data_IF_447408485479
#
_entry.id   IF_447408485479
#
_cell.length_a   1.000
_cell.length_b   1.000
_cell.length_c   1.000
_cell.angle_alpha   90.00
_cell.angle_beta   90.00
_cell.angle_gamma   90.00
#
_symmetry.space_group_name_H-M   'P 1'
#
loop_
_entity.id
_entity.type
_entity.pdbx_description
1 polymer ?
#
# COMPACT_ATOMS: atom_id res chain seq x y z
N UNK A 1 7.56 19.39 -16.46
CA UNK A 1 7.74 17.48 -15.53
C UNK A 1 6.98 17.83 -14.75
N UNK A 2 6.06 16.36 -14.28
CA UNK A 2 4.99 16.22 -13.57
C UNK A 2 5.55 15.23 -12.24
N UNK A 3 5.71 15.42 -10.80
CA UNK A 3 6.54 14.42 -9.91
C UNK A 3 5.43 13.79 -9.50
N UNK A 4 5.19 12.61 -9.18
CA UNK A 4 4.38 11.79 -8.67
C UNK A 4 4.54 10.82 -7.28
N UNK A 5 4.38 11.37 -5.97
CA UNK A 5 5.05 10.50 -4.45
C UNK A 5 4.46 9.33 -4.37
N UNK A 6 4.86 8.09 -3.64
CA UNK A 6 4.63 7.85 -2.87
C UNK A 6 5.22 7.68 -1.54
N UNK A 7 4.59 8.18 -0.55
CA UNK A 7 6.07 7.98 0.60
C UNK A 7 5.45 7.31 2.04
N UNK A 8 5.65 6.05 2.00
CA UNK A 8 5.61 5.42 3.53
C UNK A 8 6.76 6.40 4.13
N UNK A 9 7.11 5.71 5.34
CA UNK A 9 7.40 5.59 6.72
C UNK A 9 9.16 5.88 6.56
N UNK A 10 9.29 4.71 5.71
CA UNK A 10 10.91 4.29 5.63
C UNK A 10 11.32 4.37 4.35
N UNK A 11 10.28 5.00 3.12
CA UNK A 11 10.98 5.10 1.43
C UNK A 11 10.12 5.96 0.88
N UNK A 12 10.74 6.54 0.24
CA UNK A 12 9.79 7.20 -1.03
C UNK A 12 10.26 6.89 -2.65
N UNK A 13 9.27 6.27 -3.09
CA UNK A 13 9.22 6.23 -4.45
C UNK A 13 8.76 7.44 -5.37
N UNK A 14 9.51 7.83 -6.46
CA UNK A 14 8.99 8.99 -7.11
C UNK A 14 8.88 8.83 -8.67
N UNK A 15 8.45 9.05 -9.09
CA UNK A 15 8.04 8.89 -10.67
C UNK A 15 7.98 10.57 -11.33
N UNK A 16 8.27 10.71 -12.52
CA UNK A 16 8.80 11.54 -13.24
C UNK A 16 8.34 11.20 -14.44
N UNK A 17 7.00 12.39 -14.82
CA UNK A 17 6.19 12.03 -16.33
C UNK A 17 6.40 13.64 -17.03
N UNK A 18 5.85 13.55 -18.22
CA UNK A 18 5.44 14.33 -18.82
C UNK A 18 3.96 14.50 -18.98
N UNK A 19 3.52 15.54 -19.60
CA UNK A 19 1.93 15.66 -19.81
C UNK A 19 0.89 14.42 -20.53
N UNK A 20 1.89 13.79 -21.05
CA UNK A 20 1.39 12.31 -21.66
C UNK A 20 1.22 11.18 -21.15
N UNK A 21 2.30 11.49 -19.87
CA UNK A 21 2.40 10.10 -18.87
C UNK A 21 3.80 9.43 -18.90
N UNK A 22 4.20 10.14 -19.99
CA UNK A 22 5.45 8.95 -20.52
C UNK A 22 6.91 9.67 -19.10
N UNK A 23 7.48 8.62 -19.08
CA UNK A 23 8.69 8.36 -17.86
C UNK A 23 9.60 9.55 -18.59
N UNK A 24 9.99 10.24 -17.66
CA UNK A 24 11.03 11.25 -18.22
C UNK A 24 12.20 11.29 -17.74
N UNK A 25 12.37 9.94 -16.04
CA UNK A 25 13.71 9.52 -15.41
C UNK A 25 13.17 8.29 -14.80
N UNK A 26 14.64 7.52 -14.95
CA UNK A 26 14.00 6.59 -13.89
C UNK A 26 14.00 6.38 -12.48
N UNK A 27 13.40 5.03 -12.42
CA UNK A 27 12.50 5.66 -10.40
C UNK A 27 13.07 5.97 -9.55
N UNK A 28 12.89 7.10 -9.16
CA UNK A 28 13.78 7.59 -8.19
C UNK A 28 13.35 6.90 -6.90
N UNK A 29 14.53 7.07 -5.69
CA UNK A 29 13.89 6.66 -4.25
C UNK A 29 14.58 7.51 -3.65
N UNK A 30 14.06 7.82 -2.63
CA UNK A 30 14.34 8.58 -1.16
C UNK A 30 14.29 7.86 0.21
N UNK A 31 14.68 8.23 1.26
CA UNK A 31 14.16 7.83 2.29
C UNK A 31 12.42 8.26 3.05
N UNK A 32 12.07 7.71 3.08
CA UNK A 32 10.46 7.83 3.67
C UNK A 32 10.81 9.54 4.24
N UNK A 33 9.27 9.86 4.34
CA UNK A 33 9.43 11.49 4.53
C UNK A 33 7.94 11.52 5.33
N UNK A 34 7.62 10.93 6.17
CA UNK A 34 6.74 10.86 7.04
C UNK A 34 7.07 12.16 7.87
N UNK A 35 5.89 13.37 7.66
CA UNK A 35 6.03 14.36 9.31
C UNK A 35 6.05 14.10 10.57
N UNK A 36 4.90 13.01 10.69
CA UNK A 36 5.04 12.49 12.15
C UNK A 36 6.36 12.04 12.91
N UNK A 37 7.20 12.00 11.96
CA UNK A 37 8.75 11.34 12.53
C UNK A 37 9.24 12.54 12.17
N UNK A 38 9.42 13.47 11.23
CA UNK A 38 10.56 14.11 10.51
C UNK A 38 10.59 15.30 10.72
N UNK A 39 11.29 16.51 10.85
CA UNK A 39 11.13 17.86 11.03
C UNK A 39 11.07 17.94 9.79
N UNK A 40 10.36 19.68 9.00
CA UNK A 40 10.79 20.15 7.87
C UNK A 40 12.20 19.97 7.08
N UNK A 41 12.93 20.25 8.22
CA UNK A 41 14.51 20.78 7.94
C UNK A 41 15.04 19.07 7.43
N UNK A 42 14.39 18.11 7.96
CA UNK A 42 15.10 16.93 7.52
C UNK A 42 14.44 16.47 6.26
N UNK A 43 12.78 16.74 6.25
CA UNK A 43 12.34 16.61 4.95
C UNK A 43 12.81 17.01 3.73
N UNK A 44 13.38 18.14 3.84
CA UNK A 44 14.00 19.18 2.69
C UNK A 44 15.17 18.81 2.56
N UNK A 45 15.93 18.41 3.32
CA UNK A 45 17.82 17.69 3.12
C UNK A 45 17.70 16.41 2.34
N UNK A 46 16.31 15.46 2.49
CA UNK A 46 16.42 14.06 2.10
C UNK A 46 15.95 14.82 0.79
N UNK A 47 15.41 15.52 0.30
CA UNK A 47 14.63 15.92 -0.98
C UNK A 47 16.17 16.28 -1.63
N UNK A 48 16.77 17.35 -1.12
CA UNK A 48 17.69 17.38 -1.91
C UNK A 48 19.56 17.13 -1.54
N UNK A 49 18.99 15.93 -0.88
CA UNK A 49 20.53 15.00 -0.95
C UNK A 49 20.01 14.01 -2.60
N UNK A 50 19.07 14.15 -3.48
CA UNK A 50 18.50 13.19 -4.51
C UNK A 50 19.47 14.22 -5.35
N UNK A 51 20.59 13.63 -6.25
CA UNK A 51 21.22 14.53 -7.22
C UNK A 51 20.00 14.90 -8.61
N UNK A 52 18.77 14.02 -8.99
CA UNK A 52 17.96 14.18 -10.26
C UNK A 52 17.06 15.16 -9.82
N UNK A 53 16.51 14.88 -8.33
CA UNK A 53 15.52 15.55 -7.95
C UNK A 53 16.18 17.06 -7.92
N UNK A 54 17.34 17.61 -7.23
CA UNK A 54 18.00 18.75 -7.21
C UNK A 54 18.28 18.97 -9.03
N UNK A 55 18.47 18.44 -9.77
CA UNK A 55 18.92 19.24 -10.77
C UNK A 55 17.81 19.44 -11.72
N UNK A 56 16.59 18.99 -11.62
CA UNK A 56 15.45 18.88 -12.45
C UNK A 56 14.45 20.07 -11.41
N UNK A 57 14.41 20.48 -10.50
CA UNK A 57 13.49 21.11 -9.68
C UNK A 57 12.91 22.53 -10.12
N UNK A 58 13.37 23.20 -11.06
CA UNK A 58 12.81 24.39 -11.85
C UNK A 58 12.16 23.71 -13.01
N UNK A 59 12.41 22.75 -13.44
CA UNK A 59 11.32 22.08 -14.26
C UNK A 59 10.13 21.44 -14.08
N UNK A 60 9.89 21.07 -12.38
CA UNK A 60 8.76 20.59 -12.37
C UNK A 60 7.98 21.41 -12.32
N UNK A 61 6.66 21.11 -12.86
CA UNK A 61 5.10 21.99 -12.65
C UNK A 61 4.20 21.63 -11.68
N UNK A 62 3.80 20.63 -11.70
CA UNK A 62 3.41 20.08 -10.62
C UNK A 62 4.00 18.30 -9.62
N UNK A 63 3.62 18.66 -8.55
CA UNK A 63 3.53 17.58 -7.39
C UNK A 63 2.82 16.79 -6.90
N UNK A 64 2.13 15.73 -7.19
CA UNK A 64 1.57 14.86 -6.55
C UNK A 64 2.53 14.25 -5.34
N UNK A 65 2.07 14.45 -4.00
CA UNK A 65 2.67 13.30 -2.93
C UNK A 65 1.38 12.98 -2.12
N UNK A 66 1.47 12.18 -2.10
CA UNK A 66 0.78 10.88 -1.23
C UNK A 66 1.89 10.59 0.11
N UNK A 67 1.11 10.30 1.06
CA UNK A 67 2.45 10.36 2.40
C UNK A 67 2.16 9.74 3.64
N UNK A 68 2.22 8.73 4.06
CA UNK A 68 2.02 8.06 5.53
C UNK A 68 2.53 9.10 6.38
N UNK A 69 1.39 9.73 7.50
CA UNK A 69 1.54 10.62 8.34
C UNK A 69 0.62 11.71 7.68
N UNK A 70 0.31 11.97 6.71
CA UNK A 70 -0.15 12.96 6.25
C UNK A 70 -1.57 13.03 6.15
N UNK A 71 -2.53 12.30 7.47
CA UNK A 71 -3.65 12.47 7.85
C UNK A 71 -3.86 13.42 8.21
N UNK A 72 -3.66 14.81 8.64
CA UNK A 72 -4.23 15.95 9.41
C UNK A 72 -3.75 17.16 8.83
N UNK A 73 -4.45 17.82 8.62
CA UNK A 73 -3.82 19.47 7.59
C UNK A 73 -2.49 19.74 7.88
N UNK A 74 -2.35 20.03 9.48
CA UNK A 74 -0.64 20.02 9.95
C UNK A 74 0.22 19.69 9.33
N UNK A 75 0.10 18.09 9.19
CA UNK A 75 1.32 17.02 8.65
C UNK A 75 1.34 17.67 7.07
N UNK A 76 0.03 17.71 6.61
CA UNK A 76 0.06 18.38 5.14
C UNK A 76 0.74 19.33 4.76
N UNK A 77 0.17 20.20 5.61
CA UNK A 77 1.23 21.86 5.66
C UNK A 77 2.38 21.33 5.61
N UNK A 78 3.39 21.01 6.35
CA UNK A 78 4.76 20.32 6.70
C UNK A 78 5.32 20.68 5.35
N UNK A 79 4.79 19.08 4.73
CA UNK A 79 5.39 19.00 3.08
C UNK A 79 5.02 19.91 2.20
N UNK A 80 4.01 20.27 2.48
CA UNK A 80 3.44 20.98 1.43
C UNK A 80 4.47 22.44 1.27
N UNK A 81 5.01 22.67 2.27
CA UNK A 81 5.58 23.86 2.65
C UNK A 81 7.25 23.87 1.86
N UNK A 82 7.42 22.65 2.33
CA UNK A 82 9.03 21.54 2.17
C UNK A 82 8.68 22.02 0.43
N UNK A 83 7.73 20.81 0.10
CA UNK A 83 7.87 21.30 -1.71
C UNK A 83 7.78 21.96 -2.57
N UNK A 84 7.36 23.22 -1.74
CA UNK A 84 7.15 24.80 -2.58
C UNK A 84 8.44 25.41 -2.54
N UNK A 85 9.17 24.94 -1.34
CA UNK A 85 10.57 25.71 -0.91
C UNK A 85 11.33 24.58 -2.31
N UNK A 86 11.16 23.74 -2.40
CA UNK A 86 12.12 22.74 -3.10
C UNK A 86 11.69 23.01 -4.61
N UNK A 87 10.63 22.93 -5.28
CA UNK A 87 9.92 23.35 -6.44
C UNK A 87 9.16 24.25 -6.30
N UNK A 88 10.20 25.25 -6.76
CA UNK A 88 9.27 26.73 -6.60
C UNK A 88 8.37 27.17 -8.05
N UNK A 89 8.39 26.20 -8.85
CA UNK A 89 7.55 26.43 -10.24
C UNK A 89 6.49 25.64 -10.10
N UNK A 90 6.42 24.78 -8.92
CA UNK A 90 5.34 23.55 -8.97
C UNK A 90 3.68 23.90 -8.21
N UNK A 91 2.87 23.52 -8.96
CA UNK A 91 1.85 22.87 -8.14
C UNK A 91 1.79 22.47 -7.15
N UNK A 92 1.67 22.07 -6.21
CA UNK A 92 1.79 20.93 -5.27
C UNK A 92 0.64 20.35 -4.53
N UNK A 93 0.32 19.61 -4.38
CA UNK A 93 -0.93 18.65 -3.64
C UNK A 93 -0.26 17.54 -2.84
N UNK A 94 -0.84 17.76 -1.83
CA UNK A 94 -0.19 16.56 -0.57
C UNK A 94 -1.18 16.13 -0.13
N UNK A 95 -1.36 14.95 -0.02
CA UNK A 95 -2.70 13.94 0.33
C UNK A 95 -1.97 12.80 1.44
N UNK A 96 -2.92 11.88 2.28
CA UNK A 96 -2.49 10.75 2.82
C UNK A 96 -2.44 9.88 2.01
N UNK A 97 -1.73 8.88 2.25
CA UNK A 97 -1.45 7.67 1.63
C UNK A 97 -2.11 6.09 0.94
N UNK A 98 -3.20 6.88 1.93
CA UNK A 98 -4.68 5.89 1.56
C UNK A 98 -5.28 6.36 0.19
N UNK A 99 -5.30 7.78 0.50
CA UNK A 99 -5.46 8.21 -1.23
C UNK A 99 -4.98 7.99 -2.31
N UNK A 100 -3.82 7.44 -2.42
CA UNK A 100 -3.10 7.09 -3.72
C UNK A 100 -3.80 5.99 -3.68
N UNK A 101 -4.14 4.53 -2.96
CA UNK A 101 -4.86 3.60 -2.83
C UNK A 101 -6.23 3.70 -3.99
N UNK A 102 -6.96 5.14 -2.87
CA UNK A 102 -8.28 5.48 -3.83
C UNK A 102 -7.99 5.71 -5.35
N UNK A 103 -6.96 7.09 -5.66
CA UNK A 103 -6.71 7.39 -7.04
C UNK A 103 -5.77 6.72 -7.95
N UNK A 104 -5.29 5.67 -7.58
CA UNK A 104 -4.77 4.49 -8.17
C UNK A 104 -5.51 3.18 -7.95
N UNK A 105 -6.73 3.16 -8.16
CA UNK A 105 -7.41 2.33 -8.55
C UNK A 105 -8.89 2.51 -9.12
N UNK A 106 -9.25 3.91 -8.68
CA UNK A 106 -10.35 4.41 -9.29
C UNK A 106 -10.30 4.99 -10.43
N UNK A 107 -11.69 5.31 -11.45
CA UNK A 107 -11.28 5.34 -13.27
C UNK A 107 -11.77 6.76 -13.57
N UNK A 108 -12.49 7.79 -12.45
CA UNK A 108 -12.33 9.02 -12.09
C UNK A 108 -12.62 9.52 -10.85
N UNK A 109 -12.05 11.06 -10.69
CA UNK A 109 -12.12 11.37 -9.60
C UNK A 109 -13.69 11.71 -8.53
N UNK A 110 -14.08 11.49 -9.45
CA UNK A 110 -15.65 11.84 -8.33
C UNK A 110 -16.43 10.11 -8.29
N UNK A 111 -15.83 8.95 -8.74
CA UNK A 111 -15.86 7.35 -8.54
C UNK A 111 -15.93 6.82 -6.92
N UNK A 112 -17.35 6.84 -6.42
CA UNK A 112 -17.24 5.88 -5.14
C UNK A 112 -17.06 4.81 -5.59
N UNK A 113 -16.31 3.76 -4.29
CA UNK A 113 -15.97 3.08 -4.22
C UNK A 113 -15.39 2.29 -2.98
N UNK A 114 -15.36 1.29 -2.24
CA UNK A 114 -14.55 0.86 -0.75
C UNK A 114 -13.67 0.48 -1.52
N UNK A 115 -12.03 0.93 -0.76
CA UNK A 115 -10.77 0.58 -1.42
C UNK A 115 -10.22 -0.42 -0.63
N UNK A 116 -9.75 -0.92 -0.60
CA UNK A 116 -8.90 -1.71 0.53
C UNK A 116 -7.50 -2.35 -0.09
N UNK A 117 -6.43 -1.45 0.88
CA UNK A 117 -5.05 -2.53 0.85
C UNK A 117 -4.70 -3.33 1.14
N UNK A 118 -4.22 -3.87 0.61
CA UNK A 118 -3.46 -5.70 1.10
C UNK A 118 -2.02 -5.47 0.62
N UNK A 119 -1.00 -5.46 1.57
CA UNK A 119 0.23 -4.89 1.04
C UNK A 119 0.91 -5.40 2.42
N UNK A 120 2.04 -4.86 3.08
CA UNK A 120 3.14 -5.61 4.31
C UNK A 120 1.80 -5.57 5.06
N UNK A 121 1.06 -4.66 5.35
CA UNK A 121 -0.54 -4.50 6.50
C UNK A 121 -1.59 -4.12 5.75
N UNK A 122 -3.10 -4.74 6.07
CA UNK A 122 -4.09 -4.21 5.64
C UNK A 122 -4.70 -2.55 6.20
N UNK A 123 -5.82 -2.10 5.11
CA UNK A 123 -6.48 -1.22 5.17
C UNK A 123 -7.68 -1.38 4.90
N UNK A 124 -8.90 -0.88 5.05
CA UNK A 124 -10.08 -0.53 4.07
C UNK A 124 -10.58 0.52 4.44
N UNK A 125 -11.31 1.40 3.41
CA UNK A 125 -11.60 3.33 3.36
C UNK A 125 -12.76 3.02 2.42
N UNK A 126 -14.11 4.16 2.61
CA UNK A 126 -14.32 4.16 1.78
C UNK A 126 -15.04 5.50 1.23
N UNK A 127 -14.51 5.84 -0.06
CA UNK A 127 -14.79 6.62 -0.64
C UNK A 127 -15.92 7.25 -1.40
N UNK A 128 -16.55 8.21 -1.00
CA UNK A 128 -17.59 8.68 -1.63
C UNK A 128 -17.89 9.62 -2.89
N UNK A 129 -16.67 10.21 -3.74
CA UNK A 129 -16.51 10.87 -4.39
C UNK A 129 -15.97 11.71 -4.50
N UNK A 130 -15.59 12.35 -2.87
CA UNK A 130 -14.95 13.22 -2.14
C UNK A 130 -13.83 13.54 -1.31
N UNK A 131 -15.02 12.65 -0.22
CA UNK A 131 -14.40 12.39 1.16
C UNK A 131 -14.17 10.97 1.27
N UNK A 132 -13.20 10.85 1.80
CA UNK A 132 -12.84 9.27 3.03
C UNK A 132 -12.74 8.95 3.66
N UNK A 133 -14.10 8.01 3.76
CA UNK A 133 -14.51 7.69 5.53
C UNK A 133 -13.96 6.34 5.82
N UNK A 134 -13.06 6.31 6.89
CA UNK A 134 -12.44 5.26 7.27
C UNK A 134 -13.37 4.76 8.60
N UNK A 135 -14.00 3.70 8.61
CA UNK A 135 -14.56 3.22 9.62
C UNK A 135 -13.56 2.54 11.02
N UNK A 136 -13.03 1.12 10.69
CA UNK A 136 -12.35 0.26 10.99
C UNK A 136 -10.98 1.45 10.87
N UNK A 137 -10.28 2.17 12.55
CA UNK A 137 -9.04 2.40 12.90
C UNK A 137 -8.06 1.30 12.58
N UNK A 138 -6.87 1.66 12.01
CA UNK A 138 -5.98 0.68 12.20
C UNK A 138 -5.07 1.15 13.59
N UNK A 139 -4.86 -0.14 14.13
CA UNK A 139 -4.11 -0.39 15.38
C UNK A 139 -2.78 -1.42 15.43
N UNK A 140 -2.61 -1.31 13.91
CA UNK A 140 -1.43 -1.93 13.35
C UNK A 140 -1.34 -3.56 13.80
N UNK A 141 -0.54 -4.23 13.44
CA UNK A 141 -0.31 -5.65 12.99
C UNK A 141 -0.03 -6.67 14.39
N UNK A 142 0.08 -6.03 15.20
CA UNK A 142 0.04 -6.72 16.47
C UNK A 142 -1.80 -7.40 16.72
N UNK A 143 -2.53 -6.56 16.21
CA UNK A 143 -3.73 -6.23 16.65
C UNK A 143 -4.92 -6.35 15.48
N UNK A 144 -4.24 -6.18 14.49
CA UNK A 144 -5.25 -6.08 12.94
C UNK A 144 -4.33 -6.46 11.56
N UNK A 145 -4.51 -5.86 11.15
CA UNK A 145 -3.77 -6.14 9.25
C UNK A 145 -4.17 -7.76 8.65
N UNK A 146 -5.51 -7.69 9.09
CA UNK A 146 -6.04 -9.21 8.48
C UNK A 146 -5.52 -9.35 6.87
N UNK A 147 -5.95 -10.36 6.49
CA UNK A 147 -5.10 -10.93 4.47
C UNK A 147 -3.73 -9.94 4.45
N UNK A 148 -3.00 -9.11 4.92
CA UNK A 148 -1.80 -8.58 4.81
C UNK A 148 -0.75 -9.98 4.50
N UNK A 149 0.42 -9.46 4.30
CA UNK A 149 1.68 -9.99 4.35
C UNK A 149 2.39 -10.74 5.51
N UNK A 150 2.24 -9.47 6.62
CA UNK A 150 2.47 -9.74 7.91
C UNK A 150 1.40 -10.76 8.55
N UNK A 151 0.17 -10.58 8.03
CA UNK A 151 -0.77 -11.78 8.55
C UNK A 151 -0.36 -13.35 8.14
N UNK A 152 -0.35 -13.08 6.43
CA UNK A 152 0.28 -14.50 6.21
C UNK A 152 1.48 -15.21 6.94
N UNK A 153 2.70 -14.13 6.76
CA UNK A 153 3.75 -14.41 7.33
C UNK A 153 3.70 -15.14 8.96
N UNK A 154 2.93 -14.68 9.74
CA UNK A 154 2.69 -14.89 12.00
C UNK A 154 1.87 -16.25 11.08
N UNK A 155 0.95 -16.35 10.42
CA UNK A 155 0.31 -17.68 9.97
C UNK A 155 1.09 -18.74 9.35
N UNK A 156 1.94 -18.47 8.62
CA UNK A 156 2.57 -19.67 7.84
C UNK A 156 4.04 -19.86 8.81
N UNK A 157 4.45 -19.27 10.20
CA UNK A 157 5.44 -19.25 11.16
C UNK A 157 4.72 -20.05 11.70
N UNK A 158 3.44 -19.91 12.40
CA UNK A 158 2.51 -20.79 13.30
C UNK A 158 2.56 -21.98 12.76
N UNK A 159 2.06 -21.99 11.82
CA UNK A 159 1.52 -23.56 11.05
C UNK A 159 2.86 -24.28 10.96
N UNK A 160 4.20 -23.77 10.72
CA UNK A 160 5.46 -24.46 10.71
C UNK A 160 5.92 -25.25 12.01
N UNK A 161 6.10 -24.50 13.15
CA UNK A 161 6.17 -24.65 14.38
C UNK A 161 4.89 -25.25 14.73
N UNK A 162 3.91 -25.46 14.55
CA UNK A 162 2.52 -26.34 15.38
C UNK A 162 2.09 -27.40 14.25
N UNK A 163 3.31 -27.82 13.51
CA UNK A 163 2.92 -28.77 12.53
C UNK A 163 1.73 -29.32 12.13
N UNK A 164 1.04 -28.10 11.55
CA UNK A 164 0.03 -27.62 10.58
C UNK A 164 0.23 -27.91 9.54
N UNK A 165 0.91 -27.39 8.61
CA UNK A 165 1.38 -27.28 7.47
C UNK A 165 1.74 -29.00 6.81
N UNK A 166 1.44 -29.40 5.68
CA UNK A 166 1.74 -30.68 4.87
C UNK A 166 2.76 -30.85 4.57
N UNK A 167 3.47 -32.00 5.17
CA UNK A 167 5.27 -32.50 4.91
C UNK A 167 5.53 -31.74 4.25
N UNK A 168 5.12 -31.85 3.00
CA UNK A 168 6.17 -31.14 1.49
C UNK A 168 5.98 -29.80 1.70
N UNK A 169 4.82 -29.08 2.00
CA UNK A 169 4.97 -27.83 2.34
C UNK A 169 5.93 -27.53 3.17
N UNK A 170 5.95 -28.03 4.52
CA UNK A 170 7.04 -27.67 5.43
C UNK A 170 8.15 -27.59 5.39
N UNK A 171 8.38 -28.64 4.97
CA UNK A 171 9.80 -28.84 4.05
C UNK A 171 10.13 -27.86 3.08
N UNK A 172 9.67 -27.73 2.35
CA UNK A 172 9.51 -26.45 1.37
C UNK A 172 10.41 -24.90 2.01
N UNK A 173 9.32 -24.96 2.96
CA UNK A 173 9.50 -23.59 3.49
C UNK A 173 10.35 -23.51 4.94
N UNK A 174 10.69 -24.95 5.65
CA UNK A 174 12.29 -24.89 6.16
C UNK A 174 13.26 -24.66 5.18
N UNK A 175 13.42 -24.72 4.09
CA UNK A 175 14.48 -25.18 2.90
C UNK A 175 14.66 -23.52 2.74
N UNK A 176 13.71 -22.67 2.28
CA UNK A 176 13.54 -21.69 1.71
C UNK A 176 13.61 -20.05 3.17
N UNK A 177 13.54 -20.63 4.12
CA UNK A 177 13.60 -19.74 5.43
C UNK A 177 14.23 -20.22 6.59
N UNK A 178 14.82 -18.81 7.33
CA UNK A 178 15.91 -19.86 8.61
C UNK A 178 14.51 -20.06 9.65
N UNK A 179 14.16 -20.79 9.86
CA UNK A 179 13.14 -21.43 11.16
C UNK A 179 14.15 -21.60 12.29
N UNK A 180 15.56 -20.88 12.65
CA UNK A 180 15.77 -21.09 14.47
C UNK A 180 15.10 -20.80 15.37
N UNK A 181 14.46 -21.04 16.12
CA UNK A 181 13.56 -20.28 17.23
C UNK A 181 14.41 -18.73 17.59
N UNK A 182 15.40 -18.64 17.65
CA UNK A 182 16.15 -17.75 18.10
C UNK A 182 16.54 -16.64 17.20
N UNK A 183 16.60 -16.63 16.19
CA UNK A 183 16.66 -16.51 14.57
C UNK A 183 15.47 -15.50 14.50
N UNK A 184 14.42 -16.27 14.83
CA UNK A 184 13.01 -15.67 14.73
C UNK A 184 12.57 -14.93 16.03
N UNK A 185 12.82 -15.17 17.29
CA UNK A 185 12.38 -14.25 17.97
C UNK A 185 13.36 -13.03 17.85
N UNK A 186 14.28 -13.20 17.89
CA UNK A 186 15.86 -11.86 17.51
C UNK A 186 14.48 -10.77 16.33
N UNK A 187 14.22 -11.46 15.17
CA UNK A 187 13.92 -10.50 13.95
C UNK A 187 12.80 -9.89 14.61
N UNK A 188 12.13 -10.50 15.64
CA UNK A 188 10.95 -9.61 15.75
C UNK A 188 10.59 -9.12 17.11
N UNK A 189 11.63 -9.45 17.95
CA UNK A 189 11.65 -8.73 19.35
C UNK A 189 12.99 -7.17 19.61
N UNK A 190 13.84 -7.72 19.09
CA UNK A 190 15.22 -6.86 19.22
C UNK A 190 14.98 -6.11 17.47
N UNK A 191 14.80 -6.82 16.10
CA UNK A 191 15.08 -5.47 14.94
C UNK A 191 14.21 -4.20 14.97
N UNK A 192 14.38 -3.78 13.94
CA UNK A 192 13.14 -2.62 13.69
C UNK A 192 12.05 -3.32 12.47
N UNK A 193 11.14 -2.51 12.39
CA UNK A 193 10.16 -2.98 11.54
C UNK A 193 9.49 -4.29 11.29
N UNK A 194 9.19 -5.09 12.69
CA UNK A 194 8.94 -6.99 12.93
C UNK A 194 8.15 -7.19 11.50
N UNK A 195 7.16 -6.08 11.22
CA UNK A 195 6.06 -5.97 10.56
C UNK A 195 6.56 -6.68 8.84
N UNK A 196 7.54 -5.92 8.32
CA UNK A 196 8.26 -6.10 7.01
C UNK A 196 8.46 -7.44 7.51
N UNK A 197 9.65 -7.70 8.48
CA UNK A 197 10.09 -9.27 8.61
C UNK A 197 9.08 -10.42 8.28
N UNK A 198 7.78 -10.15 8.90
CA UNK A 198 6.82 -10.89 9.14
C UNK A 198 6.42 -11.04 7.44
N UNK A 199 6.18 -9.76 6.95
CA UNK A 199 5.60 -10.01 5.53
C UNK A 199 6.54 -10.77 4.49
N UNK A 200 7.78 -10.47 4.61
CA UNK A 200 8.45 -11.21 3.38
C UNK A 200 8.18 -12.95 3.42
N UNK A 201 7.76 -13.67 4.36
CA UNK A 201 7.30 -14.95 4.16
C UNK A 201 5.93 -14.78 3.34
N UNK A 202 5.13 -14.40 2.98
CA UNK A 202 4.35 -13.98 2.37
C UNK A 202 4.10 -14.41 0.96
N UNK A 203 5.49 -14.39 0.55
CA UNK A 203 5.69 -14.59 -0.92
C UNK A 203 5.74 -15.82 -1.14
N UNK A 204 5.96 -16.97 -0.10
CA UNK A 204 6.04 -18.03 -0.14
C UNK A 204 4.70 -18.46 -0.35
N UNK A 205 3.54 -18.48 -0.44
CA UNK A 205 1.91 -18.55 -0.51
C UNK A 205 1.71 -18.14 -1.82
N UNK A 206 2.51 -17.57 -2.46
CA UNK A 206 2.34 -17.03 -4.08
C UNK A 206 2.88 -18.00 -5.08
N UNK A 207 4.10 -18.54 -4.83
CA UNK A 207 5.15 -19.32 -5.21
C UNK A 207 4.59 -20.74 -4.71
N UNK A 208 3.60 -21.15 -3.93
CA UNK A 208 2.96 -22.32 -3.68
C UNK A 208 1.63 -22.53 -3.64
N UNK A 209 1.15 -21.82 -4.83
CA UNK A 209 -0.17 -21.81 -4.97
C UNK A 209 -1.32 -22.97 -5.44
N UNK A 210 -0.38 -24.08 -5.94
CA UNK A 210 -0.98 -25.92 -6.41
C UNK A 210 -1.25 -26.19 -5.01
N UNK A 211 -0.78 -25.76 -3.67
CA UNK A 211 -0.94 -26.57 -2.55
C UNK A 211 -2.41 -26.33 -2.27
N UNK A 212 -3.18 -27.07 -1.73
CA UNK A 212 -4.93 -26.96 -1.35
C UNK A 212 -4.27 -26.38 0.16
N UNK A 213 -3.91 -26.80 0.72
CA UNK A 213 -3.40 -26.00 2.10
C UNK A 213 -3.26 -24.01 2.12
N UNK A 214 -2.23 -24.14 1.03
CA UNK A 214 -2.17 -22.25 0.60
C UNK A 214 -2.89 -21.87 0.14
N UNK A 215 -3.57 -22.67 -0.60
CA UNK A 215 -5.07 -21.70 -1.57
C UNK A 215 -6.21 -21.30 -0.14
N UNK A 216 -6.66 -22.53 0.47
CA UNK A 216 -7.20 -22.54 2.12
C UNK A 216 -6.94 -21.03 3.09
N UNK A 217 -5.17 -21.46 3.19
CA UNK A 217 -4.82 -20.46 3.84
C UNK A 217 -4.79 -18.75 3.23
N UNK A 218 -4.73 -18.56 2.21
CA UNK A 218 -5.02 -17.04 1.87
C UNK A 218 -6.49 -17.23 1.39
N UNK A 219 -7.60 -18.03 1.21
CA UNK A 219 -8.81 -17.20 1.21
C UNK A 219 -9.25 -17.56 2.91
N UNK A 220 -8.74 -18.28 4.08
CA UNK A 220 -9.19 -18.35 5.24
C UNK A 220 -8.34 -16.46 5.55
N UNK A 221 -7.70 -16.12 5.67
CA UNK A 221 -7.28 -14.75 5.59
C UNK A 221 -8.30 -13.58 5.29
N UNK A 222 -8.67 -13.60 3.90
CA UNK A 222 -9.73 -12.85 2.82
C UNK A 222 -11.02 -13.07 3.42
N UNK A 223 -11.49 -13.93 3.88
CA UNK A 223 -12.85 -14.20 4.73
C UNK A 223 -12.83 -13.52 5.96
N UNK A 224 -11.80 -13.27 6.96
CA UNK A 224 -11.15 -12.46 7.63
C UNK A 224 -11.44 -11.41 7.58
N UNK A 225 -10.80 -10.48 6.98
CA UNK A 225 -10.24 -9.44 6.11
C UNK A 225 -12.17 -8.54 5.83
N UNK A 226 -12.43 -9.30 5.01
CA UNK A 226 -14.00 -9.22 4.49
C UNK A 226 -14.84 -9.24 5.77
N UNK A 227 -14.94 -10.36 6.66
CA UNK A 227 -16.20 -9.65 7.94
C UNK A 227 -15.69 -8.66 8.95
N UNK A 228 -14.00 -8.08 8.62
CA UNK A 228 -14.00 -7.48 9.67
C UNK A 228 -13.78 -6.26 9.18
N UNK A 229 -13.66 -5.91 7.99
CA UNK A 229 -13.22 -4.95 6.99
C UNK A 229 -14.03 -4.09 6.20
N UNK A 230 -14.72 -5.12 5.47
CA UNK A 230 -15.56 -4.72 4.34
C UNK A 230 -16.76 -4.45 4.57
N UNK A 231 -17.60 -5.84 5.23
CA UNK A 231 -18.62 -5.66 5.86
C UNK A 231 -18.62 -4.87 7.01
N UNK A 232 -18.56 -3.93 7.04
CA UNK A 232 -18.18 -2.44 8.01
C UNK A 232 -19.54 -1.35 7.29
N UNK A 233 -18.98 -1.54 5.59
CA UNK A 233 -19.79 -1.03 5.02
C UNK A 233 -20.99 -1.41 4.12
N UNK A 234 -21.45 -2.28 4.60
CA UNK A 234 -22.85 -3.35 4.11
C UNK A 234 -23.71 -2.74 3.12
N UNK A 235 -24.19 -1.60 3.37
CA UNK A 235 -25.34 -0.66 2.75
C UNK A 235 -24.42 -0.24 1.57
N UNK A 236 -22.88 0.44 1.82
CA UNK A 236 -22.33 1.13 0.58
C UNK A 236 -22.05 -0.21 -0.39
N UNK A 237 -21.55 -1.31 -0.23
CA UNK A 237 -21.14 -2.72 -1.05
C UNK A 237 -22.50 -2.91 -2.12
N UNK A 238 -23.47 -2.42 -1.88
CA UNK A 238 -24.37 -2.87 -2.49
C UNK A 238 -24.69 -2.16 -3.74
N UNK A 239 -24.04 -1.27 -3.74
CA UNK A 239 -24.10 0.28 -4.70
C UNK A 239 -22.80 0.92 -5.51
N UNK A 240 -21.80 0.20 -4.42
CA UNK A 240 -20.58 0.68 -5.82
C UNK A 240 -19.37 -0.44 -4.72
N UNK A 241 -18.39 -0.25 -6.31
CA UNK A 241 -17.33 -1.80 -6.07
C UNK A 241 -16.32 -1.34 -5.14
N UNK A 242 -16.06 -2.61 -4.81
CA UNK A 242 -14.48 -2.89 -3.59
C UNK A 242 -13.30 -2.95 -4.70
N UNK A 243 -12.63 -1.99 -4.67
CA UNK A 243 -11.23 -2.34 -5.57
C UNK A 243 -10.15 -2.57 -4.45
N UNK A 244 -9.11 -3.15 -4.66
CA UNK A 244 -8.19 -3.71 -4.53
C UNK A 244 -6.70 -2.95 -4.32
N UNK A 245 -5.76 -2.31 -3.27
CA UNK A 245 -4.38 -2.01 -3.77
C UNK A 245 -3.60 -3.04 -2.93
N UNK A 246 -2.55 -2.82 -3.73
CA UNK A 246 -0.85 -3.34 -3.27
C UNK A 246 -0.87 -4.99 -3.72
N UNK A 247 0.51 -5.60 -2.88
CA UNK A 247 0.53 -6.89 -4.07
C UNK A 247 0.01 -8.10 -3.19
N UNK A 248 0.02 -8.47 -1.86
CA UNK A 248 -0.94 -9.07 -1.54
C UNK A 248 -2.38 -9.29 -2.50
N UNK A 249 -2.89 -8.26 -2.50
CA UNK A 249 -3.98 -7.98 -3.48
C UNK A 249 -4.33 -8.66 -4.70
N UNK A 250 -3.14 -7.75 -5.31
CA UNK A 250 -2.74 -8.18 -6.81
C UNK A 250 -2.60 -9.90 -7.25
N UNK A 251 -1.78 -10.54 -5.93
CA UNK A 251 -1.17 -11.65 -6.62
C UNK A 251 -2.41 -13.02 -6.03
N UNK A 252 -3.74 -12.26 -5.28
CA UNK A 252 -4.87 -13.45 -4.41
C UNK A 252 -5.97 -12.93 -5.30
N UNK A 253 -5.77 -12.11 -6.13
CA UNK A 253 -7.17 -11.64 -7.53
C UNK A 253 -7.67 -12.85 -7.68
N UNK A 254 -7.83 -14.06 -7.81
CA UNK A 254 -8.65 -15.46 -7.81
C UNK A 254 -9.17 -15.69 -6.58
N UNK A 255 -8.86 -15.90 -5.49
CA UNK A 255 -9.10 -16.57 -4.11
C UNK A 255 -10.09 -14.96 -3.84
N UNK A 256 -9.82 -13.83 -3.57
CA UNK A 256 -10.55 -12.47 -3.45
C UNK A 256 -11.83 -12.32 -4.35
N UNK A 257 -11.94 -12.73 -6.18
CA UNK A 257 -12.70 -13.02 -6.08
C UNK A 257 -14.37 -14.49 -5.90
N UNK A 258 -13.65 -15.24 -5.58
CA UNK A 258 -13.88 -15.87 -5.28
C UNK A 258 -14.73 -15.60 -3.67
N UNK A 259 -14.09 -16.07 -2.74
CA UNK A 259 -14.62 -14.73 -1.72
C UNK A 259 -15.43 -13.84 -1.39
N UNK A 260 -15.50 -13.07 -2.46
CA UNK A 260 -16.33 -12.17 -2.44
C UNK A 260 -17.69 -12.47 -3.72
N UNK A 261 -17.77 -13.58 -4.04
CA UNK A 261 -18.96 -14.47 -4.73
C UNK A 261 -19.81 -14.67 -3.12
N UNK A 262 -18.85 -15.87 -2.59
CA UNK A 262 -19.33 -16.28 -1.64
C UNK A 262 -20.27 -15.59 -0.67
N UNK A 263 -19.34 -14.22 -0.70
CA UNK A 263 -20.17 -13.13 1.06
C UNK A 263 -20.99 -11.81 0.25
N UNK A 264 -20.58 -12.22 -0.95
CA UNK A 264 -21.71 -11.45 -1.64
C UNK A 264 -21.71 -9.38 -1.59
N UNK A 265 -20.45 -9.51 -2.32
CA UNK A 265 -19.99 -7.52 -3.02
C UNK A 265 -19.08 -8.01 -4.10
N UNK A 266 -19.37 -6.62 -4.98
CA UNK A 266 -18.66 -6.71 -6.49
C UNK A 266 -17.20 -6.40 -6.17
N UNK A 267 -16.88 -7.03 -7.02
CA UNK A 267 -15.19 -6.57 -7.06
C UNK A 267 -14.85 -5.67 -8.05
N UNK A 268 -14.13 -4.61 -8.06
CA UNK A 268 -13.27 -3.61 -8.93
C UNK A 268 -12.32 -3.99 -9.37
N UNK A 269 -11.54 -2.64 -9.46
CA UNK A 269 -10.34 -2.95 -10.10
C UNK A 269 -9.06 -3.52 -8.52
N UNK A 270 -8.11 -4.13 -9.50
CA UNK A 270 -6.68 -4.41 -8.81
C UNK A 270 -5.29 -3.16 -8.98
N UNK A 271 -5.42 -2.80 -8.25
CA UNK A 271 -3.66 -2.14 -8.50
C UNK A 271 -2.69 -2.69 -7.63
N UNK A 272 -1.48 -3.16 -8.38
CA UNK A 272 -0.53 -3.85 -7.69
C UNK A 272 0.58 -2.66 -6.69
N UNK A 273 0.22 -1.37 -7.30
CA UNK A 273 1.48 -0.31 -6.49
C UNK A 273 0.70 0.38 -7.04
N UNK A 274 0.17 1.40 -6.33
CA UNK A 274 -0.70 2.41 -6.33
C UNK A 274 -0.32 3.67 -6.98
N UNK A 275 1.07 3.93 -6.82
CA UNK A 275 2.04 5.02 -7.96
C UNK A 275 1.86 4.59 -9.15
N UNK A 276 1.76 3.63 -9.47
CA UNK A 276 1.49 3.34 -10.83
C UNK A 276 0.10 3.78 -11.75
N UNK A 277 -0.76 3.46 -10.91
CA UNK A 277 -2.12 4.26 -10.99
C UNK A 277 -2.86 5.11 -11.33
N UNK A 278 -2.01 5.89 -9.86
CA UNK A 278 -1.62 7.48 -9.67
C UNK A 278 -1.25 8.02 -11.00
N UNK A 279 -0.21 7.62 -12.11
CA UNK A 279 0.65 8.07 -13.25
C UNK A 279 -0.66 8.19 -13.80
N UNK A 280 -1.56 7.19 -14.77
CA UNK A 280 -2.33 7.05 -15.23
C UNK A 280 -3.74 8.55 -14.58
N UNK A 281 -4.24 8.34 -13.57
CA UNK A 281 -5.27 9.20 -13.06
C UNK A 281 -4.87 10.72 -13.34
N UNK A 282 -3.62 11.10 -12.73
CA UNK A 282 -2.95 12.39 -12.94
C UNK A 282 -2.83 13.05 -14.25
N UNK A 283 -2.29 12.56 -15.10
CA UNK A 283 -2.10 12.37 -16.64
C UNK A 283 -3.59 12.50 -17.43
N UNK A 284 -4.29 11.82 -16.86
CA UNK A 284 -5.72 12.02 -17.56
C UNK A 284 -6.36 13.17 -17.45
N UNK A 285 -6.18 13.54 -15.86
CA UNK A 285 -7.08 14.44 -15.56
C UNK A 285 -6.37 16.15 -15.70
N UNK A 286 -5.43 15.94 -16.08
CA UNK A 286 -4.15 18.06 -16.76
C UNK A 286 -4.39 17.44 -17.96
N UNK A 287 -5.18 16.65 -18.93
CA UNK A 287 -5.38 16.49 -20.42
C UNK A 287 -6.98 16.85 -20.26
N UNK A 288 -7.59 16.73 -19.31
CA UNK A 288 -8.97 17.73 -19.35
C UNK A 288 -9.28 18.75 -18.71
N UNK A 289 -8.29 18.99 -17.90
CA UNK A 289 -8.34 20.76 -17.67
C UNK A 289 -7.61 21.84 -18.82
#
# INVERSE_FOLDING_TARGET
MILIVDSGSTKSDWIAVDNNGKKLLEKLRTKGLNPEILKADKIKKIIKKNPDLKAHRKEVTHVFFYGAGCGTDRAKDIVYSVLKEVFLNAIVKVEEDTMAAVYGTISHDTEAAVVCILGTGSNCSYFDGSVLHQRVQSLGYILMDDASGNYYGKELIRDYYFNLMPEAIKVAFGSKYNMEADYIKYNIYKQPNPNAYLANFAEFIFLNKDSEYIVELIKKGIRVFVKNYIMQYTEVIKTVPVHFAGSIAFFAQKEIKEVADEMGFTVGNFERRPIEGLVAFHTKKLQTT
#
